data_IF_975800725462
#
_entry.id   IF_975800725462
#
_cell.length_a   1.000
_cell.length_b   1.000
_cell.length_c   1.000
_cell.angle_alpha   90.00
_cell.angle_beta   90.00
_cell.angle_gamma   90.00
#
_symmetry.space_group_name_H-M   'P 1'
#
loop_
_entity.id
_entity.type
_entity.pdbx_description
1 polymer ?
#
# COMPACT_ATOMS: atom_id res chain seq x y z
N UNK A 1 -53.36 -10.06 -6.76
CA UNK A 1 -53.65 -9.55 -8.51
C UNK A 1 -53.05 -9.81 -9.47
N UNK A 2 -53.41 -10.63 -10.21
CA UNK A 2 -52.94 -11.69 -11.20
C UNK A 2 -52.69 -10.96 -12.34
N UNK A 3 -51.46 -11.02 -12.94
CA UNK A 3 -51.62 -9.78 -14.36
C UNK A 3 -51.20 -11.09 -15.23
N UNK A 4 -52.81 -10.84 -16.19
CA UNK A 4 -52.86 -11.35 -17.58
C UNK A 4 -52.20 -10.91 -18.81
N UNK A 5 -52.10 -11.73 -19.83
CA UNK A 5 -51.62 -11.02 -21.05
C UNK A 5 -52.34 -10.50 -22.10
N UNK A 6 -51.88 -10.08 -23.16
CA UNK A 6 -53.33 -9.50 -24.01
C UNK A 6 -53.67 -10.47 -24.45
N UNK A 7 -53.80 -11.91 -24.41
CA UNK A 7 -54.63 -12.97 -24.80
C UNK A 7 -55.45 -13.35 -23.54
N UNK A 8 -55.45 -12.94 -22.71
CA UNK A 8 -56.42 -13.27 -21.25
C UNK A 8 -55.88 -14.62 -20.43
N UNK A 9 -53.90 -14.74 -20.79
CA UNK A 9 -53.94 -16.07 -20.28
C UNK A 9 -52.97 -15.56 -18.74
N UNK A 10 -53.02 -16.61 -17.81
CA UNK A 10 -52.49 -16.74 -16.64
C UNK A 10 -51.08 -16.50 -16.66
N UNK A 11 -50.22 -15.30 -16.23
CA UNK A 11 -48.67 -15.51 -16.38
C UNK A 11 -48.43 -16.20 -15.15
N UNK A 12 -47.75 -17.21 -14.73
CA UNK A 12 -47.53 -18.03 -13.96
C UNK A 12 -46.26 -17.56 -13.76
N UNK A 13 -45.49 -16.76 -13.21
CA UNK A 13 -44.34 -16.43 -12.38
C UNK A 13 -44.17 -17.30 -11.37
N UNK A 14 -43.40 -18.50 -12.24
CA UNK A 14 -42.18 -19.27 -11.23
C UNK A 14 -41.22 -18.34 -10.98
N UNK A 15 -40.63 -18.72 -9.19
CA UNK A 15 -39.78 -17.56 -9.06
C UNK A 15 -38.36 -19.23 -9.09
N UNK A 16 -37.62 -19.21 -10.29
CA UNK A 16 -36.70 -19.46 -10.32
C UNK A 16 -35.49 -19.73 -9.27
N UNK A 17 -35.83 -21.10 -8.80
CA UNK A 17 -34.93 -21.24 -7.53
C UNK A 17 -33.09 -21.52 -8.02
N UNK A 18 -32.56 -20.63 -7.98
CA UNK A 18 -31.11 -20.95 -8.47
C UNK A 18 -30.65 -21.79 -6.61
N UNK A 19 -30.32 -23.16 -7.22
CA UNK A 19 -29.48 -23.73 -5.99
C UNK A 19 -28.39 -22.76 -5.67
N UNK A 20 -27.98 -23.28 -4.62
CA UNK A 20 -26.91 -22.68 -3.91
C UNK A 20 -25.91 -23.06 -4.00
N UNK A 21 -24.59 -22.49 -5.48
CA UNK A 21 -23.53 -23.41 -5.98
C UNK A 21 -22.72 -23.61 -4.58
N UNK A 22 -22.68 -24.72 -4.39
CA UNK A 22 -21.56 -25.42 -3.31
C UNK A 22 -20.26 -24.61 -3.74
N UNK A 23 -20.06 -23.66 -2.70
CA UNK A 23 -18.79 -23.03 -2.50
C UNK A 23 -17.84 -24.12 -2.64
N UNK A 24 -17.56 -25.03 -3.47
CA UNK A 24 -15.96 -25.57 -2.67
C UNK A 24 -14.76 -24.97 -1.77
N UNK A 25 -15.03 -25.48 -0.74
CA UNK A 25 -13.87 -24.51 0.32
C UNK A 25 -12.60 -25.22 -0.11
N UNK A 26 -12.00 -24.55 -0.68
CA UNK A 26 -11.08 -24.50 -2.24
C UNK A 26 -10.31 -23.19 -1.21
N UNK A 27 -9.51 -23.53 0.13
CA UNK A 27 -8.16 -23.57 0.76
C UNK A 27 -7.76 -23.71 1.82
N UNK A 28 -7.99 -24.69 2.58
CA UNK A 28 -7.23 -24.92 3.84
C UNK A 28 -6.13 -24.21 3.87
N UNK A 29 -5.69 -22.73 4.38
CA UNK A 29 -4.60 -21.82 4.73
C UNK A 29 -3.64 -23.12 4.74
N UNK A 30 -2.54 -22.64 3.64
CA UNK A 30 -1.35 -23.65 3.18
C UNK A 30 -0.45 -22.92 3.93
N UNK A 31 -0.35 -21.88 3.91
CA UNK A 31 0.82 -20.84 5.46
C UNK A 31 -0.09 -20.24 6.49
N UNK A 32 0.47 -20.64 7.85
CA UNK A 32 0.52 -19.72 8.78
C UNK A 32 0.23 -18.63 8.45
N UNK A 33 0.78 -17.85 7.75
CA UNK A 33 0.81 -16.56 7.29
C UNK A 33 0.30 -15.42 6.44
N UNK A 34 -1.45 -15.88 6.00
CA UNK A 34 -2.25 -16.07 5.45
C UNK A 34 -1.70 -14.66 4.05
N UNK A 35 -0.76 -15.64 3.85
CA UNK A 35 -0.67 -15.24 2.05
C UNK A 35 -1.23 -15.13 1.01
N UNK A 36 -1.84 -13.52 1.10
CA UNK A 36 -3.21 -13.49 0.00
C UNK A 36 -2.26 -13.27 -1.10
N UNK A 37 -2.12 -14.03 -1.91
CA UNK A 37 -2.12 -13.93 -3.87
C UNK A 37 -2.52 -12.46 -4.51
N UNK A 38 -3.51 -12.28 -3.58
CA UNK A 38 -4.14 -11.08 -4.28
C UNK A 38 -3.22 -10.08 -4.64
N UNK A 39 -2.76 -9.46 -5.79
CA UNK A 39 -2.11 -8.74 -6.60
C UNK A 39 -1.97 -7.04 -5.83
N UNK A 40 -1.19 -7.48 -4.77
CA UNK A 40 -0.56 -6.34 -4.03
C UNK A 40 0.10 -5.38 -4.94
N UNK A 41 0.46 -5.52 -5.87
CA UNK A 41 1.16 -4.85 -7.13
C UNK A 41 0.15 -3.55 -6.95
N UNK A 42 1.22 -2.64 -6.48
CA UNK A 42 0.17 -0.90 -6.36
C UNK A 42 -0.45 -0.79 -5.38
N UNK A 43 -0.50 -1.59 -4.49
CA UNK A 43 -1.62 -1.58 -2.92
C UNK A 43 -1.04 0.13 -2.37
N UNK A 44 -0.70 0.91 -2.97
CA UNK A 44 -0.46 2.18 -1.78
C UNK A 44 -1.32 3.17 -2.27
N UNK A 45 -2.54 3.81 -1.37
CA UNK A 45 -2.95 5.18 -1.27
C UNK A 45 -2.67 5.05 0.22
N UNK A 46 -1.97 6.59 0.24
CA UNK A 46 -2.03 7.44 1.61
C UNK A 46 -1.56 8.92 1.06
N UNK A 47 -3.00 9.39 0.81
CA UNK A 47 -3.13 10.85 0.99
C UNK A 47 -4.40 11.10 1.37
N UNK A 48 -4.91 11.31 2.84
CA UNK A 48 -6.12 11.48 3.01
C UNK A 48 -6.06 12.99 3.83
N UNK A 49 -5.74 13.62 2.80
CA UNK A 49 -5.47 15.38 3.19
C UNK A 49 -6.38 16.33 4.33
N UNK A 50 -5.59 15.79 5.65
CA UNK A 50 -5.92 16.37 7.02
C UNK A 50 -6.30 15.14 8.04
N UNK A 51 -6.76 14.06 7.43
CA UNK A 51 -8.08 13.13 8.32
C UNK A 51 -6.78 12.04 9.35
N UNK A 52 -6.59 12.90 10.44
CA UNK A 52 -6.03 11.94 11.46
C UNK A 52 -6.95 10.88 12.15
N UNK A 53 -8.52 11.10 12.04
CA UNK A 53 -9.23 10.36 12.45
C UNK A 53 -9.69 8.93 12.03
N UNK A 54 -9.97 8.29 12.30
CA UNK A 54 -10.83 6.62 11.71
C UNK A 54 -12.08 7.17 11.05
N UNK A 55 -11.94 6.47 9.99
CA UNK A 55 -13.13 7.38 9.06
C UNK A 55 -13.69 6.48 8.07
N UNK A 56 -14.72 6.62 7.17
CA UNK A 56 -14.97 6.57 5.88
C UNK A 56 -14.41 8.19 5.29
N UNK A 57 -13.50 7.98 4.25
CA UNK A 57 -13.25 9.35 3.32
C UNK A 57 -14.83 9.47 2.30
N UNK A 58 -15.40 10.94 2.15
CA UNK A 58 -16.87 10.38 1.89
C UNK A 58 -16.64 10.38 0.33
N UNK A 59 -15.25 11.02 -0.24
CA UNK A 59 -15.17 10.84 -1.86
C UNK A 59 -14.91 10.19 -2.06
N UNK A 60 -14.43 8.85 -1.37
CA UNK A 60 -13.53 7.72 -2.23
C UNK A 60 -14.67 6.08 -1.51
N UNK A 61 -15.53 6.53 -0.37
CA UNK A 61 -16.13 5.52 0.26
C UNK A 61 -15.45 4.47 1.13
N UNK A 62 -13.86 4.52 0.90
CA UNK A 62 -13.16 4.17 1.79
C UNK A 62 -12.61 4.05 3.25
N UNK A 63 -12.77 2.54 3.80
CA UNK A 63 -12.69 2.70 5.17
C UNK A 63 -10.98 3.55 5.49
N UNK A 64 -10.27 3.43 6.11
CA UNK A 64 -9.26 4.01 6.81
C UNK A 64 -9.10 3.86 8.29
N UNK A 65 -7.78 3.52 9.32
CA UNK A 65 -7.93 3.57 10.22
C UNK A 65 -6.41 3.95 10.64
N UNK A 66 -6.18 4.62 11.82
CA UNK A 66 -4.88 5.30 12.23
C UNK A 66 -4.77 4.66 13.72
N UNK A 67 -3.85 4.22 14.33
CA UNK A 67 -3.34 3.23 15.58
C UNK A 67 -2.26 4.16 15.65
N UNK A 68 -1.74 4.97 16.58
CA UNK A 68 -0.60 5.54 17.33
C UNK A 68 -0.41 4.06 18.18
N UNK A 69 0.75 3.85 17.97
CA UNK A 69 1.38 2.75 18.58
C UNK A 69 2.76 3.42 19.47
N UNK A 70 3.35 4.01 18.90
CA UNK A 70 4.47 4.35 20.00
C UNK A 70 5.34 5.84 18.93
N UNK A 71 5.97 6.72 19.33
CA UNK A 71 6.44 7.56 19.11
C UNK A 71 8.35 7.22 19.20
N UNK A 72 9.14 7.19 18.98
CA UNK A 72 10.63 6.74 19.31
C UNK A 72 11.34 7.63 19.16
N UNK A 73 12.01 8.56 20.15
CA UNK A 73 13.23 8.76 20.11
C UNK A 73 14.59 8.57 20.87
N UNK A 74 15.86 9.23 20.31
CA UNK A 74 16.76 8.86 20.82
C UNK A 74 17.48 9.88 21.64
N UNK A 75 18.36 9.70 22.24
CA UNK A 75 19.56 10.60 22.90
C UNK A 75 18.67 11.64 23.56
N UNK A 76 18.03 11.09 24.33
CA UNK A 76 17.12 12.24 25.54
C UNK A 76 16.43 12.98 24.88
N UNK A 77 16.00 12.75 23.75
CA UNK A 77 14.72 13.48 22.54
C UNK A 77 15.57 14.48 21.85
N UNK A 78 17.24 14.26 21.58
CA UNK A 78 18.04 15.16 21.01
C UNK A 78 17.77 14.38 19.73
N UNK A 79 17.32 13.13 19.35
CA UNK A 79 17.85 12.10 18.39
C UNK A 79 16.61 12.23 17.08
N UNK A 80 16.64 11.41 16.08
CA UNK A 80 15.82 11.32 15.24
C UNK A 80 14.32 10.47 16.03
N UNK A 81 13.17 11.56 15.20
CA UNK A 81 11.83 11.12 15.61
C UNK A 81 11.23 10.05 14.57
N UNK A 82 11.04 8.84 15.24
CA UNK A 82 10.32 8.23 14.46
C UNK A 82 8.73 7.92 14.94
N UNK A 83 7.59 8.24 14.51
CA UNK A 83 6.22 8.01 14.37
C UNK A 83 5.96 6.78 13.69
N UNK A 84 5.86 5.63 14.90
CA UNK A 84 4.88 4.15 14.24
C UNK A 84 3.61 4.38 14.34
N UNK A 85 2.83 4.69 13.60
CA UNK A 85 1.60 4.55 13.63
C UNK A 85 1.35 3.65 12.49
N UNK A 86 0.34 2.66 12.90
CA UNK A 86 -0.03 1.94 12.21
C UNK A 86 -1.23 1.90 11.27
N UNK A 87 -0.93 2.05 9.73
CA UNK A 87 -2.27 2.30 8.97
C UNK A 87 -3.30 1.34 8.33
N UNK A 88 -4.49 1.29 8.28
CA UNK A 88 -5.26 0.68 8.00
C UNK A 88 -5.67 1.27 6.47
N UNK A 89 -5.67 0.39 4.99
CA UNK A 89 -6.18 1.40 4.13
C UNK A 89 -6.93 0.10 3.03
N UNK A 90 -7.93 -0.11 2.97
CA UNK A 90 -9.26 -0.63 2.23
C UNK A 90 -8.31 -1.49 0.55
N UNK A 91 -7.64 -0.75 0.09
CA UNK A 91 -6.86 -0.80 -1.27
C UNK A 91 -5.72 -1.63 -0.64
N UNK A 92 -4.59 -1.74 0.19
CA UNK A 92 -3.60 -2.53 0.34
C UNK A 92 -3.51 -3.87 0.82
N UNK A 93 -2.64 -4.65 0.32
CA UNK A 93 -2.50 -6.06 0.21
C UNK A 93 -1.63 -6.03 1.36
N UNK A 94 -1.21 -7.71 1.92
CA UNK A 94 -0.62 -7.60 3.40
C UNK A 94 0.72 -7.92 2.44
N UNK A 95 1.43 -6.52 2.32
CA UNK A 95 2.87 -6.47 2.38
C UNK A 95 3.84 -6.52 2.93
N UNK A 96 3.61 -6.23 4.63
CA UNK A 96 4.61 -6.14 5.37
C UNK A 96 4.60 -7.49 6.95
N UNK A 97 3.34 -8.44 6.57
CA UNK A 97 3.32 -9.17 7.45
C UNK A 97 2.36 -9.04 8.94
N UNK A 98 1.92 -7.62 8.40
CA UNK A 98 0.74 -7.31 9.19
C UNK A 98 -0.56 -7.62 9.27
N UNK A 99 -0.62 -8.51 8.36
CA UNK A 99 -2.07 -8.69 7.53
C UNK A 99 -2.70 -7.72 6.37
N UNK A 100 -3.75 -7.89 5.65
CA UNK A 100 -4.03 -7.15 4.77
C UNK A 100 -5.19 -5.66 5.18
N UNK A 101 -4.23 -5.31 4.80
CA UNK A 101 -4.90 -3.55 4.47
C UNK A 101 -3.77 -3.26 5.83
N UNK A 102 -3.26 -3.36 6.27
CA UNK A 102 -2.09 -2.75 7.84
C UNK A 102 -0.49 -2.71 7.09
N UNK A 103 -0.37 -1.69 7.39
CA UNK A 103 1.30 -1.13 7.67
C UNK A 103 1.76 0.16 8.01
N UNK A 104 2.91 0.16 8.55
CA UNK A 104 3.51 1.27 8.97
C UNK A 104 3.92 2.71 7.67
N UNK A 105 3.88 3.72 8.11
CA UNK A 105 4.22 4.93 6.92
C UNK A 105 5.77 5.29 7.26
N UNK A 106 6.26 4.44 6.46
CA UNK A 106 7.91 4.82 6.15
C UNK A 106 7.78 5.54 4.49
N UNK A 107 8.29 6.44 4.10
CA UNK A 107 8.89 6.58 2.83
C UNK A 107 9.91 5.39 2.15
N UNK A 108 9.41 4.95 0.75
CA UNK A 108 9.44 4.03 -0.47
C UNK A 108 9.92 5.08 -1.62
N UNK A 109 10.90 3.68 -2.29
CA UNK A 109 11.37 4.28 -3.56
C UNK A 109 11.23 3.26 -4.63
N UNK A 110 9.80 2.64 -5.60
CA UNK A 110 10.18 1.95 -6.20
C UNK A 110 10.81 2.21 -7.51
N UNK A 111 12.35 1.30 -7.83
CA UNK A 111 13.04 1.69 -8.93
C UNK A 111 12.92 1.34 -10.20
N UNK A 112 11.58 0.19 -10.41
CA UNK A 112 11.30 0.21 -11.81
C UNK A 112 10.59 1.49 -12.00
N UNK A 113 9.26 1.86 -11.71
CA UNK A 113 8.92 2.72 -11.65
C UNK A 113 8.86 4.11 -11.53
N UNK A 114 10.21 4.45 -10.62
CA UNK A 114 10.59 5.74 -10.44
C UNK A 114 9.69 6.37 -9.60
N UNK A 115 9.25 5.38 -9.06
CA UNK A 115 7.80 6.55 -8.09
C UNK A 115 7.96 6.71 -6.70
N UNK A 116 8.35 7.78 -5.90
CA UNK A 116 8.78 7.64 -4.65
C UNK A 116 7.31 8.15 -3.94
N UNK A 117 7.41 6.98 -2.71
CA UNK A 117 6.09 7.28 -2.19
C UNK A 117 6.54 7.88 -0.52
N UNK A 118 6.29 8.92 -0.10
CA UNK A 118 6.64 9.62 1.24
C UNK A 118 5.74 8.81 2.25
N UNK A 119 6.57 9.02 3.49
CA UNK A 119 5.52 8.60 4.75
C UNK A 119 4.35 9.52 4.93
N UNK A 120 3.96 10.51 4.18
CA UNK A 120 2.61 11.17 4.58
C UNK A 120 1.85 10.37 3.07
N UNK A 121 2.44 9.46 2.06
CA UNK A 121 1.81 9.23 1.32
C UNK A 121 2.16 9.54 -0.09
N UNK A 122 1.92 10.95 -0.24
CA UNK A 122 2.16 11.89 -1.27
C UNK A 122 2.83 10.89 -2.60
N UNK A 123 2.34 10.48 -3.67
CA UNK A 123 3.63 9.96 -4.68
C UNK A 123 3.90 11.34 -5.30
N UNK A 124 5.71 10.86 -5.90
CA UNK A 124 6.01 11.42 -6.94
C UNK A 124 6.53 10.53 -7.66
N UNK A 125 6.27 10.82 -9.29
CA UNK A 125 6.99 9.90 -9.95
C UNK A 125 8.02 10.83 -10.77
N UNK A 126 9.11 10.08 -10.82
CA UNK A 126 10.14 10.81 -11.11
C UNK A 126 10.86 10.62 -12.77
N UNK A 127 11.01 12.39 -13.62
CA UNK A 127 11.27 11.77 -15.11
C UNK A 127 12.20 11.14 -15.57
N UNK A 128 12.25 11.05 -16.75
CA UNK A 128 13.64 10.31 -17.32
C UNK A 128 15.13 11.06 -17.16
N UNK A 129 14.79 12.38 -17.33
CA UNK A 129 15.66 13.41 -16.94
C UNK A 129 16.07 13.58 -15.18
N UNK A 130 15.21 13.96 -14.87
CA UNK A 130 14.95 14.02 -12.95
C UNK A 130 16.00 12.42 -12.80
N UNK A 131 15.55 11.05 -13.23
CA UNK A 131 16.58 9.92 -12.49
C UNK A 131 17.99 9.94 -13.07
N UNK A 132 18.03 10.68 -14.56
CA UNK A 132 19.33 11.10 -15.04
C UNK A 132 20.46 11.93 -14.38
N UNK A 133 19.82 12.91 -13.31
CA UNK A 133 20.49 14.03 -13.08
C UNK A 133 20.91 13.47 -11.58
N UNK A 134 19.69 12.38 -10.93
CA UNK A 134 20.26 11.68 -9.75
C UNK A 134 21.32 10.67 -10.17
N UNK A 135 21.77 9.96 -11.25
CA UNK A 135 23.23 9.07 -10.71
C UNK A 135 23.96 10.18 -11.44
N UNK A 136 23.88 11.69 -11.68
CA UNK A 136 25.20 12.76 -11.77
C UNK A 136 25.21 13.26 -10.47
N UNK A 137 25.03 13.24 -9.27
CA UNK A 137 24.98 13.53 -8.32
C UNK A 137 23.99 14.75 -8.21
N UNK A 138 23.11 15.37 -8.97
CA UNK A 138 22.36 16.42 -8.44
C UNK A 138 21.58 16.44 -7.59
N UNK A 139 21.04 16.96 -7.12
CA UNK A 139 20.04 16.87 -5.73
C UNK A 139 18.67 17.70 -6.80
N UNK A 140 17.75 16.66 -6.32
CA UNK A 140 16.61 17.18 -7.17
C UNK A 140 15.47 17.93 -5.90
N UNK A 141 15.05 18.90 -6.34
CA UNK A 141 14.51 20.17 -5.42
C UNK A 141 12.70 19.68 -5.60
N UNK A 142 12.01 19.29 -4.62
CA UNK A 142 10.66 19.07 -4.70
C UNK A 142 9.95 19.97 -3.39
N UNK A 143 8.57 20.00 -4.12
CA UNK A 143 7.96 20.88 -2.97
C UNK A 143 7.57 19.70 -1.13
N UNK A 144 8.44 20.46 -0.63
CA UNK A 144 8.95 19.95 0.78
C UNK A 144 10.28 19.15 1.11
N UNK A 145 10.54 18.85 -0.04
CA UNK A 145 12.19 17.78 0.11
C UNK A 145 13.17 17.81 -0.55
N UNK A 146 13.88 17.30 -0.48
CA UNK A 146 15.28 17.94 -1.36
C UNK A 146 16.03 15.89 -1.64
N UNK A 147 15.60 15.52 -2.74
CA UNK A 147 16.36 14.11 -3.20
C UNK A 147 17.49 13.98 -3.83
N UNK A 148 18.23 13.48 -3.42
CA UNK A 148 19.78 13.08 -3.96
C UNK A 148 19.44 10.92 -3.84
N UNK A 149 20.92 10.75 -4.80
CA UNK A 149 20.97 9.32 -5.35
C UNK A 149 22.63 9.24 -5.89
N UNK A 150 23.16 8.09 -4.92
CA UNK A 150 24.42 7.55 -5.81
C UNK A 150 24.09 7.29 -7.35
N UNK A 151 25.30 7.03 -8.35
CA UNK A 151 25.45 6.70 -9.01
C UNK A 151 24.39 5.36 -10.18
N UNK A 152 24.65 4.33 -8.80
CA UNK A 152 23.75 3.24 -8.36
C UNK A 152 22.76 2.83 -8.46
N UNK A 153 22.04 4.24 -8.06
CA UNK A 153 20.64 4.16 -7.44
C UNK A 153 20.65 2.90 -6.20
N UNK A 154 21.70 2.76 -5.47
CA UNK A 154 21.51 1.82 -4.37
C UNK A 154 20.80 2.42 -2.79
N UNK A 155 21.09 4.00 -3.35
CA UNK A 155 20.56 4.66 -1.90
C UNK A 155 20.02 5.47 -2.27
N UNK A 156 19.25 6.06 -1.69
CA UNK A 156 18.36 8.04 -1.72
C UNK A 156 18.47 8.80 -0.76
N UNK A 157 18.63 9.87 -0.65
CA UNK A 157 18.39 10.57 0.58
C UNK A 157 17.54 11.24 0.49
N UNK A 158 16.94 11.53 1.09
CA UNK A 158 15.26 12.46 1.51
C UNK A 158 16.05 13.76 2.23
N UNK A 159 15.82 14.73 2.69
CA UNK A 159 16.34 15.77 3.13
C UNK A 159 15.00 16.60 2.92
N UNK A 160 14.06 16.50 4.42
CA UNK A 160 12.72 17.51 4.61
C UNK A 160 13.59 18.99 5.16
N UNK A 161 12.13 19.64 4.98
CA UNK A 161 12.51 20.77 5.30
C UNK A 161 12.10 21.47 6.87
N UNK A 162 12.07 20.75 7.61
CA UNK A 162 12.20 20.65 9.06
C UNK A 162 13.23 19.79 9.61
N UNK A 163 14.47 19.56 8.37
CA UNK A 163 15.65 18.75 8.27
C UNK A 163 15.94 17.30 9.60
N UNK A 164 14.62 16.74 9.23
CA UNK A 164 14.79 15.38 9.15
C UNK A 164 15.50 14.43 7.95
N UNK A 165 16.17 14.01 7.98
CA UNK A 165 16.78 12.81 6.92
C UNK A 165 16.14 11.73 6.80
N UNK A 166 16.13 10.99 5.44
CA UNK A 166 15.59 9.70 5.76
C UNK A 166 16.34 9.31 4.52
N UNK A 167 16.66 7.88 4.56
CA UNK A 167 17.70 7.39 3.84
C UNK A 167 17.25 6.08 3.20
N UNK A 168 17.29 5.91 2.27
CA UNK A 168 16.06 4.68 1.19
C UNK A 168 16.81 3.65 0.89
N UNK A 169 17.53 2.72 1.69
CA UNK A 169 18.22 1.49 0.48
C UNK A 169 17.15 0.20 0.07
N UNK A 170 17.96 -0.29 -0.75
CA UNK A 170 17.37 -1.66 -1.30
C UNK A 170 17.31 -2.78 -0.15
N UNK A 171 16.75 -3.09 0.31
CA UNK A 171 16.67 -4.33 1.41
C UNK A 171 17.61 -5.06 1.16
N UNK A 172 18.59 -5.59 2.06
CA UNK A 172 19.51 -6.84 2.11
C UNK A 172 18.83 -7.59 2.50
N UNK A 173 18.38 -8.58 1.80
CA UNK A 173 18.02 -9.69 2.09
C UNK A 173 19.08 -11.28 1.67
N UNK A 174 19.15 -12.63 2.01
CA UNK A 174 19.99 -13.43 1.39
C UNK A 174 19.36 -13.98 0.22
N UNK A 175 18.73 -13.08 -0.47
CA UNK A 175 17.88 -13.60 -2.49
C UNK A 175 17.31 -14.93 -2.29
N UNK A 176 17.10 -15.16 -1.16
CA UNK A 176 16.11 -16.38 -0.55
C UNK A 176 14.55 -16.32 -0.55
N UNK A 177 14.19 -16.34 -1.29
CA UNK A 177 12.47 -16.40 -1.59
C UNK A 177 11.65 -17.40 -0.33
N UNK A 178 11.49 -16.69 0.84
CA UNK A 178 10.40 -18.05 1.62
C UNK A 178 9.70 -18.61 0.81
N UNK A 179 9.68 -19.97 1.05
CA UNK A 179 8.32 -20.32 0.13
C UNK A 179 8.96 -21.11 -1.12
N UNK A 180 9.87 -20.85 -2.16
CA UNK A 180 10.11 -20.92 -3.37
C UNK A 180 9.80 -22.56 -3.57
N UNK A 181 9.71 -23.70 -2.58
CA UNK A 181 9.25 -24.97 -2.63
C UNK A 181 8.10 -24.89 -3.68
N UNK A 182 7.26 -24.03 -2.85
CA UNK A 182 5.87 -23.72 -3.22
C UNK A 182 5.09 -23.54 -4.48
N UNK A 183 5.95 -22.46 -4.96
CA UNK A 183 5.60 -21.82 -6.74
C UNK A 183 5.76 -22.71 -7.65
N UNK A 184 7.02 -23.82 -7.64
CA UNK A 184 6.95 -24.84 -8.18
C UNK A 184 6.36 -25.97 -8.60
N UNK A 185 5.13 -26.07 -7.75
CA UNK A 185 4.11 -27.46 -7.95
C UNK A 185 3.26 -26.85 -8.66
#
# INVERSE_FOLDING_TARGET
MLRLDQKGNTIDSQAVRLPAKEIEDSSAPTSPLCEDYGSTFRSEVFDVSGEVDNGVDPRTGLFHAHYPIANLTGLNGQGPDIDLTLHYSALRGNEAGLGDGWAFRFSSLEIRDRRLTLATGQTCELTDQEWADLAKGKTLSKPGYWLSSNADYTTFKLDHLNGKREVLTAPQGDQMEPNDTFRKK
#
